data_IF_763026384521
#
_entry.id   IF_763026384521
#
_cell.length_a   1.000
_cell.length_b   1.000
_cell.length_c   1.000
_cell.angle_alpha   90.00
_cell.angle_beta   90.00
_cell.angle_gamma   90.00
#
_symmetry.space_group_name_H-M   'P 1'
#
loop_
_entity.id
_entity.type
_entity.pdbx_description
1 polymer ?
#
# COMPACT_ATOMS: atom_id res chain seq x y z
N UNK A 1 13.91 1.84 -33.43
CA UNK A 1 12.98 0.71 -32.52
C UNK A 1 11.76 0.97 -32.80
N UNK A 2 11.82 -0.28 -32.67
CA UNK A 2 10.50 -1.59 -33.20
C UNK A 2 9.91 -1.89 -32.31
N UNK A 3 8.87 -1.30 -31.89
CA UNK A 3 7.75 -2.83 -31.01
C UNK A 3 6.83 -3.52 -31.43
N UNK A 4 6.83 -4.67 -31.21
CA UNK A 4 5.94 -5.81 -31.67
C UNK A 4 4.84 -5.93 -30.68
N UNK A 5 3.63 -5.36 -31.33
CA UNK A 5 2.52 -5.95 -30.08
C UNK A 5 2.07 -7.80 -30.77
N UNK A 6 2.21 -8.29 -29.60
CA UNK A 6 1.88 -9.89 -29.14
C UNK A 6 -0.28 -9.63 -29.20
N UNK A 7 -0.94 -10.32 -29.84
CA UNK A 7 -2.41 -10.27 -29.26
C UNK A 7 -2.44 -10.58 -28.03
N UNK A 8 -3.35 -9.89 -27.28
CA UNK A 8 -3.64 -9.96 -26.04
C UNK A 8 -4.37 -11.63 -26.19
N UNK A 9 -4.70 -12.61 -24.96
CA UNK A 9 -5.52 -12.80 -24.26
C UNK A 9 -4.87 -14.61 -23.70
N UNK A 10 -3.91 -14.25 -23.07
CA UNK A 10 -4.11 -14.96 -21.77
C UNK A 10 -4.62 -14.17 -20.51
N UNK A 11 -5.35 -14.55 -19.78
CA UNK A 11 -6.61 -13.64 -18.88
C UNK A 11 -5.61 -12.99 -17.76
N UNK A 12 -5.69 -12.03 -17.87
CA UNK A 12 -5.33 -10.90 -16.32
C UNK A 12 -6.09 -12.15 -15.13
N UNK A 13 -5.45 -12.71 -14.64
CA UNK A 13 -6.15 -12.74 -13.36
C UNK A 13 -6.49 -11.75 -12.98
N UNK A 14 -7.87 -11.51 -12.20
CA UNK A 14 -8.10 -10.49 -12.01
C UNK A 14 -7.25 -10.05 -11.10
N UNK A 15 -7.02 -8.16 -10.71
CA UNK A 15 -6.23 -7.61 -9.90
C UNK A 15 -6.86 -7.46 -8.43
N UNK A 16 -5.95 -8.44 -7.59
CA UNK A 16 -6.59 -8.31 -6.05
C UNK A 16 -7.71 -6.91 -5.77
N UNK A 17 -8.60 -7.17 -5.14
CA UNK A 17 -10.00 -6.34 -5.26
C UNK A 17 -9.50 -5.51 -4.02
N UNK A 18 -8.40 -5.37 -3.27
CA UNK A 18 -7.41 -3.75 -2.97
C UNK A 18 -6.90 -2.97 -3.80
N UNK A 19 -6.20 -3.99 -4.32
CA UNK A 19 -5.17 -2.79 -5.47
C UNK A 19 -6.29 -2.34 -6.63
N UNK A 20 -7.49 -2.61 -7.01
CA UNK A 20 -8.46 -2.03 -7.54
C UNK A 20 -9.22 -1.32 -6.75
N UNK A 21 -9.05 -0.98 -5.64
CA UNK A 21 -9.85 0.14 -4.91
C UNK A 21 -8.78 1.14 -4.69
N UNK A 22 -6.49 0.93 -4.63
CA UNK A 22 -6.41 1.71 -4.36
C UNK A 22 -6.10 2.51 -5.75
N UNK A 23 -6.25 1.76 -7.15
CA UNK A 23 -6.48 2.71 -8.65
C UNK A 23 -6.93 3.65 -8.55
N UNK A 24 -8.03 3.38 -7.87
CA UNK A 24 -9.48 4.31 -7.79
C UNK A 24 -8.63 5.79 -7.15
N UNK A 25 -7.90 5.48 -6.20
CA UNK A 25 -7.38 6.87 -5.86
C UNK A 25 -6.00 7.01 -6.08
N UNK A 26 -5.65 6.95 -7.45
CA UNK A 26 -4.33 6.90 -8.09
C UNK A 26 -4.58 8.41 -8.62
N UNK A 27 -3.21 9.39 -7.87
CA UNK A 27 -2.82 10.61 -8.44
C UNK A 27 -3.98 11.59 -7.82
N UNK A 28 -4.82 10.81 -6.80
CA UNK A 28 -5.62 11.67 -5.31
C UNK A 28 -4.73 12.46 -4.40
N UNK A 29 -5.11 13.61 -4.31
CA UNK A 29 -4.12 14.27 -3.84
C UNK A 29 -4.64 14.91 -2.46
N UNK A 30 -4.57 14.74 -1.26
CA UNK A 30 -4.95 15.93 -0.30
C UNK A 30 -5.18 16.82 0.00
N UNK A 31 -6.14 17.34 0.66
CA UNK A 31 -6.51 18.82 0.60
C UNK A 31 -6.25 19.42 2.18
N UNK A 32 -5.19 20.79 2.21
CA UNK A 32 -4.25 21.26 3.20
C UNK A 32 -3.12 20.33 3.93
N UNK A 33 -3.07 19.45 5.27
CA UNK A 33 -2.63 19.42 6.11
C UNK A 33 -3.06 17.58 6.40
N UNK A 34 -3.16 17.09 5.42
CA UNK A 34 -3.90 15.08 5.44
C UNK A 34 -5.58 15.69 6.07
N UNK A 35 -5.78 16.58 5.00
CA UNK A 35 -6.82 16.08 5.00
C UNK A 35 -8.14 16.42 3.71
N UNK A 36 -9.04 16.90 3.32
CA UNK A 36 -10.42 16.31 2.18
C UNK A 36 -11.12 15.23 2.63
N UNK A 37 -11.95 14.93 2.13
CA UNK A 37 -13.14 13.95 1.97
C UNK A 37 -12.31 12.53 1.90
N UNK A 38 -11.84 12.13 0.98
CA UNK A 38 -11.18 10.96 0.96
C UNK A 38 -10.43 10.46 1.87
N UNK A 39 -9.07 11.54 2.36
CA UNK A 39 -8.19 11.25 3.28
C UNK A 39 -8.95 11.04 4.74
N UNK A 40 -10.13 11.76 4.76
CA UNK A 40 -10.84 11.53 6.16
C UNK A 40 -11.78 9.93 6.15
N UNK A 41 -12.03 10.17 4.97
CA UNK A 41 -12.63 8.71 5.11
C UNK A 41 -11.40 7.21 5.01
N UNK A 42 -10.17 7.48 4.91
CA UNK A 42 -9.85 6.77 5.05
C UNK A 42 -9.11 6.59 6.66
N UNK A 43 -9.05 8.05 7.52
CA UNK A 43 -8.61 7.89 8.48
C UNK A 43 -10.01 7.34 9.66
N UNK A 44 -11.09 7.60 9.04
CA UNK A 44 -12.40 7.08 9.71
C UNK A 44 -12.46 5.63 10.16
N UNK A 45 -11.83 5.05 8.62
CA UNK A 45 -11.95 3.65 8.43
C UNK A 45 -11.36 2.94 9.68
N UNK A 46 -10.20 3.43 10.22
CA UNK A 46 -9.46 3.11 11.29
C UNK A 46 -9.86 3.92 12.35
N UNK A 47 -10.66 4.57 13.04
CA UNK A 47 -11.38 5.32 13.94
C UNK A 47 -10.98 6.37 14.28
N UNK A 48 -10.13 7.22 13.39
CA UNK A 48 -9.37 8.77 13.31
C UNK A 48 -10.43 9.55 13.00
N UNK A 49 -9.83 10.67 13.26
CA UNK A 49 -10.48 12.28 12.77
C UNK A 49 -8.74 12.85 11.57
N UNK A 50 -9.49 13.93 10.88
CA UNK A 50 -8.77 14.12 9.95
C UNK A 50 -7.64 14.86 10.54
N UNK A 51 -6.73 14.81 9.77
CA UNK A 51 -5.52 15.47 10.54
C UNK A 51 -3.93 14.96 10.74
N UNK A 52 -4.21 13.00 10.56
CA UNK A 52 -2.91 12.51 10.72
C UNK A 52 -2.46 12.05 9.54
N UNK A 53 -0.94 11.32 9.56
CA UNK A 53 -0.62 11.07 8.10
C UNK A 53 -1.48 9.50 8.26
N UNK A 54 -1.47 8.99 6.89
CA UNK A 54 -2.80 8.47 6.02
C UNK A 54 -2.17 7.07 5.17
N UNK A 55 -1.16 6.98 5.34
CA UNK A 55 -0.60 5.54 4.49
C UNK A 55 -0.85 4.63 4.98
N UNK A 56 -1.40 4.02 6.24
CA UNK A 56 -1.52 3.06 7.13
C UNK A 56 -3.36 2.88 7.06
N UNK A 57 -3.71 4.15 7.31
CA UNK A 57 -5.20 4.05 6.95
C UNK A 57 -5.91 3.70 5.76
N UNK A 58 -4.91 4.07 4.95
CA UNK A 58 -5.29 4.31 2.93
C UNK A 58 -5.41 2.67 2.77
N UNK A 59 -3.89 2.28 3.39
CA UNK A 59 -4.00 0.52 2.90
C UNK A 59 -4.68 -0.48 4.06
N UNK A 60 -5.21 -0.02 5.21
CA UNK A 60 -6.39 -0.33 5.41
C UNK A 60 -8.13 -0.25 5.39
N UNK A 61 -7.77 0.80 4.73
CA UNK A 61 -9.31 1.13 3.58
C UNK A 61 -9.26 -0.14 2.10
N UNK A 62 -8.21 0.12 1.84
CA UNK A 62 -8.13 -0.79 0.47
C UNK A 62 -8.37 -2.06 0.85
N UNK A 63 -7.60 -2.46 2.00
CA UNK A 63 -7.85 -3.55 2.08
C UNK A 63 -9.58 -4.53 2.97
N UNK A 64 -10.15 -3.55 3.10
CA UNK A 64 -11.08 -3.86 3.94
C UNK A 64 -12.38 -3.56 2.86
N UNK A 65 -12.17 -3.08 1.54
CA UNK A 65 -12.62 -3.16 0.42
C UNK A 65 -12.81 -3.90 -0.28
N UNK A 66 -12.08 -5.12 0.08
CA UNK A 66 -11.23 -6.03 -0.89
C UNK A 66 -12.40 -7.69 -0.39
N UNK A 67 -13.75 -8.08 -0.79
CA UNK A 67 -14.54 -9.19 -0.57
C UNK A 67 -13.37 -10.33 -0.54
N UNK A 68 -13.78 -11.35 0.55
CA UNK A 68 -12.57 -12.72 0.63
C UNK A 68 -11.24 -12.26 0.90
N UNK A 69 -10.86 -10.92 0.91
CA UNK A 69 -9.64 -11.20 1.58
C UNK A 69 -9.16 -11.26 3.00
N UNK A 70 -8.84 -12.57 3.72
CA UNK A 70 -8.89 -13.20 4.60
C UNK A 70 -7.42 -12.60 5.87
N UNK A 71 -6.24 -12.28 5.32
CA UNK A 71 -4.84 -11.95 5.27
C UNK A 71 -5.07 -10.54 4.57
N UNK A 72 -4.20 -9.88 5.59
CA UNK A 72 -3.56 -9.28 6.71
C UNK A 72 -4.94 -9.03 7.41
N UNK A 73 -5.29 -9.39 8.61
CA UNK A 73 -6.37 -9.22 9.26
C UNK A 73 -6.15 -7.61 9.54
N UNK A 74 -5.08 -7.30 10.30
CA UNK A 74 -5.05 -6.19 10.77
C UNK A 74 -5.16 -4.47 9.83
N UNK A 75 -6.07 -3.77 10.28
CA UNK A 75 -6.70 -2.22 10.32
C UNK A 75 -6.01 -1.42 11.07
N UNK A 76 -5.40 -0.65 10.87
CA UNK A 76 -4.65 -0.10 11.61
C UNK A 76 -4.14 1.46 11.30
N UNK A 77 -3.89 2.70 11.64
CA UNK A 77 -3.05 3.92 11.05
C UNK A 77 -2.00 4.14 11.40
N UNK A 78 -1.24 3.06 11.94
CA UNK A 78 0.07 2.97 12.12
C UNK A 78 0.83 1.49 11.59
N UNK A 79 2.10 1.85 9.98
CA UNK A 79 2.43 1.33 9.50
C UNK A 79 3.12 -0.12 9.94
N UNK A 80 3.88 0.10 11.47
CA UNK A 80 4.29 -0.89 11.84
C UNK A 80 3.43 -2.01 12.31
N UNK A 81 2.48 -1.55 12.53
CA UNK A 81 0.76 -2.47 12.77
C UNK A 81 0.66 -3.85 11.89
N UNK A 82 1.00 -3.52 10.56
CA UNK A 82 1.08 -4.97 9.96
C UNK A 82 2.38 -5.68 9.71
N UNK A 83 3.24 -5.22 10.68
CA UNK A 83 4.41 -6.58 10.66
C UNK A 83 4.12 -7.39 11.87
N UNK A 84 3.68 -8.61 11.22
CA UNK A 84 2.97 -9.19 11.56
C UNK A 84 4.28 -11.21 11.95
N UNK A 85 3.92 -11.99 12.22
CA UNK A 85 5.12 -13.49 12.56
C UNK A 85 4.79 -13.67 10.83
N UNK A 86 3.94 -13.42 9.21
CA UNK A 86 3.78 -13.68 8.83
C UNK A 86 5.28 -12.75 7.93
N UNK A 87 5.42 -12.01 8.02
CA UNK A 87 6.20 -10.92 7.27
C UNK A 87 7.15 -11.23 6.82
N UNK A 88 7.88 -11.08 5.98
CA UNK A 88 9.09 -11.81 5.26
C UNK A 88 10.19 -10.08 5.52
N UNK A 89 11.41 -10.57 6.05
CA UNK A 89 12.25 -9.73 6.30
C UNK A 89 13.05 -9.09 5.02
N UNK A 90 13.07 -7.76 4.67
CA UNK A 90 13.63 -7.30 4.08
C UNK A 90 14.91 -8.11 3.14
N UNK A 91 16.08 -8.45 3.92
CA UNK A 91 16.90 -9.40 3.81
C UNK A 91 16.88 -10.39 2.73
N UNK A 92 15.56 -10.79 2.53
CA UNK A 92 14.85 -12.05 1.80
C UNK A 92 14.58 -11.39 0.32
N UNK A 93 13.92 -10.37 0.07
CA UNK A 93 14.03 -9.78 -1.22
C UNK A 93 15.43 -9.34 -1.86
N UNK A 94 16.16 -8.59 -0.88
CA UNK A 94 17.66 -8.35 -1.33
C UNK A 94 18.14 -9.13 -1.77
N UNK A 95 18.06 -10.21 -1.34
CA UNK A 95 19.01 -11.35 -1.88
C UNK A 95 18.24 -12.27 -2.66
N UNK A 96 17.27 -11.63 -3.83
CA UNK A 96 16.08 -13.00 -4.55
C UNK A 96 16.19 -13.72 -4.22
N UNK A 97 15.90 -14.30 -2.69
CA UNK A 97 15.14 -15.54 -1.98
C UNK A 97 13.62 -15.69 -2.54
N UNK A 98 12.97 -14.19 -2.33
CA UNK A 98 11.73 -14.04 -2.51
C UNK A 98 11.51 -12.77 -3.62
N UNK A 99 10.84 -12.76 -4.36
CA UNK A 99 10.18 -11.56 -5.27
C UNK A 99 8.82 -11.10 -4.65
N UNK A 100 8.77 -9.87 -4.21
CA UNK A 100 7.48 -9.84 -3.75
C UNK A 100 6.29 -9.32 -4.83
N UNK A 101 5.16 -10.41 -4.84
CA UNK A 101 4.21 -10.41 -5.71
C UNK A 101 3.02 -8.90 -5.78
N UNK A 102 2.47 -9.04 -6.53
CA UNK A 102 1.35 -8.09 -6.97
C UNK A 102 0.55 -8.21 -5.85
N UNK A 103 0.00 -6.95 -5.18
CA UNK A 103 -0.91 -6.73 -4.05
C UNK A 103 -0.24 -7.19 -2.60
N UNK A 104 0.97 -7.17 -2.53
CA UNK A 104 1.70 -7.33 -1.41
C UNK A 104 1.89 -6.12 -0.75
N UNK A 105 1.75 -5.85 0.83
CA UNK A 105 2.16 -4.42 1.43
C UNK A 105 3.91 -4.62 1.69
N UNK A 106 4.07 -3.50 1.47
CA UNK A 106 5.80 -3.45 2.20
C UNK A 106 5.78 -2.32 3.39
N UNK A 107 6.45 -2.61 4.27
CA UNK A 107 6.52 -1.64 5.53
C UNK A 107 7.88 -1.32 5.58
N UNK A 108 8.35 0.08 5.99
CA UNK A 108 9.11 0.40 5.97
C UNK A 108 9.14 1.46 7.51
N UNK A 109 10.03 0.72 8.54
CA UNK A 109 10.47 1.15 9.87
C UNK A 109 11.31 2.69 10.08
N UNK A 110 10.84 3.44 10.40
CA UNK A 110 11.48 4.82 10.91
C UNK A 110 12.46 4.01 11.71
N UNK A 111 13.54 3.86 11.81
CA UNK A 111 15.10 3.30 13.03
C UNK A 111 14.00 2.26 13.77
N UNK A 112 14.56 2.81 15.40
CA UNK A 112 13.87 2.11 16.51
C UNK A 112 12.60 2.57 17.08
N UNK A 113 11.80 3.17 16.75
CA UNK A 113 10.81 3.98 17.19
C UNK A 113 9.17 3.60 16.90
N UNK A 114 8.45 4.02 16.78
CA UNK A 114 7.00 3.42 16.04
C UNK A 114 6.38 3.70 14.89
N UNK A 115 7.41 4.55 14.40
CA UNK A 115 7.05 5.26 12.62
C UNK A 115 7.45 4.67 11.85
N UNK A 116 6.72 4.45 10.95
CA UNK A 116 7.10 3.97 9.54
C UNK A 116 6.39 4.18 8.68
N UNK A 117 5.96 3.74 7.43
CA UNK A 117 5.47 4.19 6.44
C UNK A 117 5.03 2.53 5.53
N UNK A 118 3.93 2.43 5.01
CA UNK A 118 3.43 1.46 4.25
C UNK A 118 2.84 1.70 2.68
N UNK A 119 3.22 1.19 1.95
CA UNK A 119 2.81 0.74 0.56
C UNK A 119 1.93 -0.34 -0.32
N UNK A 120 1.57 -0.39 -0.81
CA UNK A 120 0.66 -1.59 -1.87
C UNK A 120 1.28 -1.74 -2.91
N UNK A 121 2.11 -2.70 -3.35
CA UNK A 121 3.27 -3.26 -4.02
C UNK A 121 2.50 -3.33 -5.60
N UNK A 122 2.37 -2.96 -6.54
CA UNK A 122 2.28 -3.10 -7.73
C UNK A 122 3.71 -3.88 -8.77
N UNK A 123 4.76 -3.44 -8.55
CA UNK A 123 5.41 -4.22 -9.22
C UNK A 123 7.10 -4.37 -8.13
N UNK A 124 7.94 -5.27 -7.99
CA UNK A 124 9.19 -5.42 -7.58
C UNK A 124 10.35 -5.68 -8.19
N UNK A 125 11.44 -5.72 -7.89
CA UNK A 125 12.80 -5.75 -8.71
C UNK A 125 13.70 -5.78 -8.07
N UNK A 126 14.33 -6.70 -7.29
CA UNK A 126 15.77 -6.86 -6.34
C UNK A 126 14.97 -5.73 -5.27
N UNK A 127 15.75 -4.67 -5.19
CA UNK A 127 16.01 -3.22 -4.60
C UNK A 127 14.96 -2.26 -4.49
N UNK A 128 14.54 -2.88 -5.58
CA UNK A 128 13.81 -1.48 -6.18
C UNK A 128 12.62 -1.93 -6.41
N UNK A 129 11.18 -1.02 -6.36
CA UNK A 129 9.81 -1.77 -6.46
C UNK A 129 9.05 -0.17 -6.50
N UNK A 130 7.70 -0.56 -7.38
CA UNK A 130 6.55 0.44 -7.49
C UNK A 130 5.77 0.41 -6.86
N UNK A 131 4.98 0.87 -5.92
CA UNK A 131 4.08 1.18 -4.83
C UNK A 131 2.90 2.34 -4.99
N UNK A 132 1.45 1.63 -5.18
CA UNK A 132 0.73 2.98 -4.54
C UNK A 132 0.22 3.21 -3.01
N UNK A 133 0.83 4.27 -2.69
CA UNK A 133 0.62 4.71 -1.24
C UNK A 133 -0.38 5.99 -1.04
N UNK A 134 -0.69 5.96 0.07
CA UNK A 134 -0.95 7.37 0.59
C UNK A 134 0.32 8.34 1.79
N UNK A 135 -0.31 9.32 1.94
CA UNK A 135 1.25 10.56 2.19
C UNK A 135 1.41 10.35 3.63
N UNK A 136 2.90 9.86 4.21
CA UNK A 136 3.38 9.89 5.32
C UNK A 136 4.21 11.69 5.92
N UNK A 137 3.35 12.91 5.03
CA UNK A 137 4.10 14.39 5.23
C UNK A 137 3.14 14.68 5.06
N UNK A 138 3.10 16.51 5.26
CA UNK A 138 2.51 17.10 4.52
C UNK A 138 2.43 18.00 3.08
N UNK A 139 3.12 16.27 2.53
CA UNK A 139 3.07 17.25 0.66
C UNK A 139 4.70 18.34 0.76
N UNK A 140 5.17 18.38 1.81
CA UNK A 140 6.26 18.96 1.48
C UNK A 140 7.81 17.93 1.85
N UNK A 141 8.52 18.23 0.37
CA UNK A 141 9.70 17.56 0.09
C UNK A 141 10.89 18.21 -0.09
#
# INVERSE_FOLDING_TARGET
MLLLSLPALAQRDHTPAHLDTALVYLNMEEVGSNEGPEVSAFLASVGLNPGYAWCAAFASFCLDKAPGLTLPVVRSARAQDFITRRSLPAKQVKHHRVDPTFGWLIVWKRGNGPFGHVGLVIYWYGRCGITIEGNTSSGQF
#
